data_IF_593292318018
#
_entry.id   IF_593292318018
#
_cell.length_a   1.000
_cell.length_b   1.000
_cell.length_c   1.000
_cell.angle_alpha   90.00
_cell.angle_beta   90.00
_cell.angle_gamma   90.00
#
_symmetry.space_group_name_H-M   'P 1'
#
loop_
_entity.id
_entity.type
_entity.pdbx_description
1 polymer ?
#
# COMPACT_ATOMS: atom_id res chain seq x y z
N UNK A 1 10.99 -11.15 5.05
CA UNK A 1 11.66 -10.76 4.42
C UNK A 1 11.93 -9.12 3.83
N UNK A 2 10.18 -8.73 3.98
CA UNK A 2 10.45 -6.90 4.01
C UNK A 2 10.93 -6.59 5.66
N UNK A 3 10.91 -7.32 6.37
CA UNK A 3 11.01 -6.83 7.72
C UNK A 3 12.53 -7.89 8.27
N UNK A 4 13.62 -7.09 9.01
CA UNK A 4 14.66 -8.04 9.96
C UNK A 4 14.18 -8.85 10.97
N UNK A 5 14.60 -9.60 11.55
CA UNK A 5 14.47 -10.87 11.86
C UNK A 5 13.59 -10.94 13.27
N UNK A 6 14.33 -9.92 13.99
CA UNK A 6 14.13 -9.49 15.36
C UNK A 6 12.47 -9.12 15.06
N UNK A 7 11.79 -8.72 14.38
CA UNK A 7 10.43 -8.16 14.32
C UNK A 7 9.37 -9.47 13.92
N UNK A 8 9.93 -10.21 13.44
CA UNK A 8 9.40 -11.46 13.01
C UNK A 8 7.90 -12.60 14.13
N UNK A 9 8.82 -12.56 15.15
CA UNK A 9 8.17 -13.03 16.55
C UNK A 9 6.27 -11.90 16.27
N UNK A 10 6.75 -10.57 16.14
CA UNK A 10 5.50 -10.09 16.61
C UNK A 10 4.55 -10.29 14.79
N UNK A 11 5.36 -9.99 13.95
CA UNK A 11 4.71 -10.13 12.55
C UNK A 11 3.97 -11.26 11.95
N UNK A 12 4.78 -12.49 12.33
CA UNK A 12 4.66 -13.56 11.65
C UNK A 12 3.41 -14.07 12.13
N UNK A 13 2.98 -14.63 13.31
CA UNK A 13 1.23 -14.66 14.16
C UNK A 13 -0.01 -13.31 13.50
N UNK A 14 0.76 -12.10 13.25
CA UNK A 14 -0.66 -11.06 12.44
C UNK A 14 -0.74 -11.27 11.11
N UNK A 15 0.56 -12.09 10.40
CA UNK A 15 0.35 -12.20 8.86
C UNK A 15 -0.12 -13.51 8.62
N UNK A 16 0.12 -14.25 9.79
CA UNK A 16 -0.92 -15.95 9.52
C UNK A 16 -2.49 -15.39 10.04
N UNK A 17 -2.71 -14.56 10.87
CA UNK A 17 -4.50 -14.12 10.89
C UNK A 17 -4.34 -13.42 9.85
N UNK A 18 -3.90 -12.90 9.43
CA UNK A 18 -4.05 -11.67 7.56
C UNK A 18 -4.93 -12.72 6.54
N UNK A 19 -3.77 -13.87 7.11
CA UNK A 19 -3.69 -14.76 5.33
C UNK A 19 -5.21 -15.98 6.28
N UNK A 20 -5.81 -15.84 7.32
CA UNK A 20 -6.91 -16.90 7.43
C UNK A 20 -8.14 -15.56 7.04
N UNK A 21 -7.89 -14.88 7.37
CA UNK A 21 -9.41 -13.70 7.63
C UNK A 21 -9.69 -13.27 6.31
N UNK A 22 -8.81 -12.92 5.60
CA UNK A 22 -8.54 -12.17 3.83
C UNK A 22 -8.42 -13.35 2.81
N UNK A 23 -7.50 -14.70 2.89
CA UNK A 23 -7.24 -14.93 2.38
C UNK A 23 -5.64 -15.20 1.86
N UNK A 24 -5.11 -13.68 2.17
CA UNK A 24 -4.21 -12.90 1.60
C UNK A 24 -3.25 -12.09 2.65
N UNK A 25 -2.26 -11.82 2.71
CA UNK A 25 -1.53 -11.06 3.41
C UNK A 25 -1.43 -9.86 2.57
N UNK A 26 -2.05 -8.54 3.57
CA UNK A 26 -1.66 -7.09 2.65
C UNK A 26 -1.18 -6.21 3.67
N UNK A 27 -0.40 -6.93 5.33
CA UNK A 27 0.39 -6.40 5.88
C UNK A 27 -0.37 -4.75 6.29
N UNK A 28 -2.09 -4.80 6.45
CA UNK A 28 -2.87 -3.74 7.09
C UNK A 28 -1.56 -3.21 8.08
N UNK A 29 -1.21 -3.04 9.26
CA UNK A 29 -0.03 -2.65 10.40
C UNK A 29 0.59 -1.32 9.39
N UNK A 30 0.95 -1.84 8.29
CA UNK A 30 1.90 -0.82 7.77
C UNK A 30 1.43 0.27 6.70
N UNK A 31 -0.45 0.12 6.52
CA UNK A 31 -0.80 1.00 5.62
C UNK A 31 -1.21 2.31 6.63
N UNK A 32 -0.63 3.40 5.74
CA UNK A 32 -0.76 5.19 6.01
C UNK A 32 -1.86 4.71 7.03
N UNK A 33 -1.90 6.36 8.19
CA UNK A 33 -3.46 6.36 8.80
C UNK A 33 -3.96 7.68 8.16
N UNK A 34 -3.81 8.00 7.73
CA UNK A 34 -3.73 9.37 6.34
C UNK A 34 -4.38 9.03 5.46
N UNK A 35 -5.03 9.55 4.70
CA UNK A 35 -5.71 9.44 3.04
C UNK A 35 -4.70 9.18 2.26
N UNK A 36 -4.23 8.44 1.38
CA UNK A 36 -3.54 8.12 0.38
C UNK A 36 -4.54 8.99 -0.78
N UNK A 37 -3.80 10.09 -1.77
CA UNK A 37 -4.24 10.81 -2.71
C UNK A 37 -3.21 11.44 -3.93
N UNK A 38 -3.54 11.64 -4.47
CA UNK A 38 -2.52 12.79 -6.13
C UNK A 38 -2.75 14.02 -4.69
N UNK A 39 -1.31 14.21 -4.47
CA UNK A 39 -1.08 15.99 -4.51
C UNK A 39 -0.27 16.58 -5.31
N UNK A 40 -0.73 17.95 -5.28
CA UNK A 40 0.24 18.40 -6.45
C UNK A 40 1.90 18.43 -6.62
N UNK A 41 2.53 18.57 -7.60
CA UNK A 41 3.68 17.24 -7.56
C UNK A 41 5.25 18.09 -7.08
N UNK A 42 4.69 19.33 -6.81
CA UNK A 42 5.71 20.18 -6.17
C UNK A 42 5.94 19.60 -4.14
N UNK A 43 5.24 18.76 -3.83
CA UNK A 43 4.78 18.19 -2.23
C UNK A 43 5.47 16.93 -2.26
N UNK A 44 6.12 16.42 -3.16
CA UNK A 44 6.46 14.89 -3.42
C UNK A 44 7.85 15.15 -2.62
N UNK A 45 8.99 14.08 -1.35
CA UNK A 45 10.04 14.86 -1.25
C UNK A 45 11.04 13.81 -2.49
N UNK A 46 11.05 13.92 -4.11
CA UNK A 46 11.40 13.27 -4.70
C UNK A 46 12.87 14.17 -5.11
N UNK A 47 14.44 13.63 -5.51
CA UNK A 47 15.34 14.28 -6.20
C UNK A 47 14.96 14.73 -7.36
N UNK A 48 14.15 13.88 -8.61
CA UNK A 48 13.76 14.49 -9.52
C UNK A 48 12.34 14.96 -10.25
N UNK A 49 11.46 14.99 -11.03
CA UNK A 49 10.45 15.20 -10.84
C UNK A 49 9.67 13.96 -11.71
N UNK A 50 10.35 13.16 -12.13
CA UNK A 50 9.89 11.48 -12.90
C UNK A 50 9.72 10.70 -11.65
N UNK A 51 10.30 11.17 -10.73
CA UNK A 51 10.69 10.46 -9.53
C UNK A 51 8.79 10.62 -8.90
N UNK A 52 8.63 11.80 -8.41
CA UNK A 52 7.24 12.73 -8.05
C UNK A 52 6.57 12.57 -8.71
N UNK A 53 6.44 12.19 -10.04
CA UNK A 53 5.02 11.83 -11.05
C UNK A 53 4.48 10.39 -10.52
N UNK A 54 5.97 9.32 -10.30
CA UNK A 54 5.17 7.81 -10.36
C UNK A 54 4.91 8.01 -9.02
N UNK A 55 5.24 8.54 -7.52
CA UNK A 55 4.74 8.60 -6.53
C UNK A 55 3.14 9.33 -6.66
N UNK A 56 2.92 10.14 -7.59
CA UNK A 56 1.34 11.24 -7.61
C UNK A 56 0.67 10.14 -8.19
N UNK A 57 0.85 9.10 -9.55
CA UNK A 57 0.45 8.40 -9.80
C UNK A 57 -0.32 7.39 -9.68
N UNK A 58 0.80 6.40 -8.63
CA UNK A 58 0.30 5.53 -7.24
C UNK A 58 -0.39 6.09 -6.27
N UNK A 59 -0.36 7.05 -5.62
CA UNK A 59 -1.28 7.69 -4.74
C UNK A 59 -2.38 7.77 -5.62
N UNK A 60 -2.84 8.20 -7.19
CA UNK A 60 -3.84 8.13 -7.39
C UNK A 60 -4.60 6.96 -7.39
N UNK A 61 -3.84 5.85 -7.74
CA UNK A 61 -4.66 4.88 -8.21
C UNK A 61 -5.03 4.28 -6.82
N UNK A 62 -4.28 4.42 -5.84
CA UNK A 62 -4.83 3.97 -4.32
C UNK A 62 -5.80 5.68 -3.51
N UNK A 63 -6.19 6.03 -4.77
CA UNK A 63 -7.52 7.09 -3.78
C UNK A 63 -8.58 6.34 -3.51
N UNK A 64 -9.01 6.72 -2.50
CA UNK A 64 -10.55 5.96 -1.81
C UNK A 64 -11.72 6.53 -3.22
N UNK A 65 -11.27 7.53 -3.70
CA UNK A 65 -12.46 8.14 -4.91
C UNK A 65 -12.00 7.40 -5.78
N UNK A 66 -10.89 7.20 -6.31
CA UNK A 66 -10.73 6.12 -7.36
C UNK A 66 -10.52 4.70 -7.13
N UNK A 67 -10.17 4.41 -6.36
CA UNK A 67 -9.95 2.84 -6.29
C UNK A 67 -11.12 1.97 -5.97
N UNK A 68 -11.33 1.35 -6.18
CA UNK A 68 -12.48 0.03 -5.58
C UNK A 68 -11.96 -0.30 -4.02
N UNK A 69 -11.31 -0.65 -4.25
CA UNK A 69 -10.51 -1.71 -2.32
C UNK A 69 -8.91 -0.98 -2.09
N UNK A 70 -9.34 0.38 -1.88
CA UNK A 70 -7.98 1.14 -1.30
C UNK A 70 -7.40 0.48 -0.39
N UNK A 71 -7.88 0.00 0.64
CA UNK A 71 -7.26 -0.57 2.15
C UNK A 71 -6.29 -2.19 1.39
N UNK A 72 -7.02 -2.42 0.45
CA UNK A 72 -6.44 -3.69 -0.52
C UNK A 72 -5.61 -3.38 -1.63
N UNK A 73 -5.51 -2.20 -1.67
CA UNK A 73 -4.23 -1.83 -2.61
C UNK A 73 -5.01 -2.05 -3.80
N UNK A 74 -6.30 -2.52 -4.20
CA UNK A 74 -7.20 -2.21 -5.76
C UNK A 74 -7.60 -1.41 -6.68
N UNK A 75 -7.24 -0.99 -7.80
CA UNK A 75 -8.02 -0.28 -8.10
C UNK A 75 -9.02 -0.68 -9.17
N UNK A 76 -9.54 -1.80 -9.67
CA UNK A 76 -10.44 -1.78 -10.58
C UNK A 76 -10.11 -3.24 -10.66
N UNK A 77 -11.42 -3.96 -11.43
CA UNK A 77 -11.89 -5.42 -11.62
C UNK A 77 -11.44 -6.20 -10.60
N UNK A 78 -11.62 -5.84 -9.54
CA UNK A 78 -11.68 -7.45 -8.70
C UNK A 78 -10.61 -7.39 -7.92
N UNK A 79 -9.48 -7.46 -8.33
CA UNK A 79 -8.18 -7.83 -8.24
C UNK A 79 -7.22 -6.92 -8.97
N UNK A 80 -7.40 -6.15 -9.86
CA UNK A 80 -6.74 -5.59 -9.83
C UNK A 80 -5.40 -4.21 -9.41
N UNK A 81 -4.39 -5.03 -8.58
CA UNK A 81 -4.01 -4.43 -7.74
C UNK A 81 -3.10 -3.43 -8.42
N UNK A 82 -2.07 -2.16 -7.76
CA UNK A 82 -1.32 -1.74 -7.49
C UNK A 82 -0.11 -2.50 -6.65
N UNK A 83 -0.36 -2.73 -5.93
CA UNK A 83 0.81 -3.92 -5.18
C UNK A 83 0.46 -5.06 -4.29
N UNK A 84 1.36 -5.55 -4.18
CA UNK A 84 0.64 -7.34 -4.04
C UNK A 84 0.80 -6.97 -1.86
N UNK A 85 1.36 -5.96 -1.65
CA UNK A 85 0.95 -5.58 -0.06
C UNK A 85 1.58 -4.28 0.25
N UNK A 86 1.13 -3.70 1.79
CA UNK A 86 1.83 -2.33 1.90
C UNK A 86 2.95 -2.19 2.42
N UNK A 87 3.60 -3.09 2.49
CA UNK A 87 5.67 -3.02 2.68
C UNK A 87 6.59 -2.88 1.04
N UNK A 88 5.93 -2.85 0.43
CA UNK A 88 5.66 -2.89 -1.44
C UNK A 88 6.08 -1.24 -1.36
#
# INVERSE_FOLDING_TARGET
RYFPVETHPVLAPEFAQELKDYGRIYMYRLRPKHPVFARPIEQYPAKCQQAASIMLMIQNNLDPAVAQHPEELITYGGNGGVFQNWAQ
#
